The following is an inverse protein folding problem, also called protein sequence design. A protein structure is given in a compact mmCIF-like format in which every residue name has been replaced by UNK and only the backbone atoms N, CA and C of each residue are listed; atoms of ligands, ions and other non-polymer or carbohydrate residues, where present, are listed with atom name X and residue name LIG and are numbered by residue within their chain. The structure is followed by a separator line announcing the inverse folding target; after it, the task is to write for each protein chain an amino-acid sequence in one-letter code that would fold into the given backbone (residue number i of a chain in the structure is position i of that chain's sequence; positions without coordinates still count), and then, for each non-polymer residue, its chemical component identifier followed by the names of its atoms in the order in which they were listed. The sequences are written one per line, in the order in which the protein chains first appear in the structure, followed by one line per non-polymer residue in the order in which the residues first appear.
data_IF_934545318058
#
_entry.id   IF_934545318058
#
_cell.length_a   1.000
_cell.length_b   1.000
_cell.length_c   1.000
_cell.angle_alpha   90.00
_cell.angle_beta   90.00
_cell.angle_gamma   90.00
#
_symmetry.space_group_name_H-M   'P 1'
#
loop_
_entity.id
_entity.type
_entity.pdbx_description
1 polymer ?
#
# COMPACT_ATOMS: atom_id res chain seq x y z
N UNK A 1 3.22 4.87 13.59
CA UNK A 1 2.56 4.54 12.74
C UNK A 1 1.67 2.97 13.06
N UNK A 2 0.69 3.17 12.72
CA UNK A 2 -0.07 2.07 12.96
C UNK A 2 -0.90 1.64 11.30
N UNK A 3 -0.79 0.01 10.91
CA UNK A 3 -1.01 -0.37 9.31
C UNK A 3 -1.71 -1.21 9.35
N UNK A 4 -2.87 -1.21 8.69
CA UNK A 4 -3.72 -1.87 8.28
C UNK A 4 -4.10 -2.70 6.99
N UNK A 5 -3.17 -3.98 6.54
CA UNK A 5 -3.32 -4.33 5.41
C UNK A 5 -4.49 -4.71 5.00
N UNK A 6 -5.26 -4.22 4.15
CA UNK A 6 -6.38 -4.83 3.10
C UNK A 6 -6.04 -6.05 2.41
N UNK A 7 -6.72 -6.54 1.65
CA UNK A 7 -6.91 -7.42 0.39
C UNK A 7 -6.01 -6.81 -1.05
N UNK A 8 -6.15 -5.69 -1.20
CA UNK A 8 -5.73 -4.69 -2.44
C UNK A 8 -4.87 -3.54 -1.85
N UNK A 9 -4.98 -2.98 -0.86
CA UNK A 9 -4.01 -1.60 -0.14
C UNK A 9 -3.86 -1.93 1.23
N UNK A 10 -2.52 -0.87 1.15
CA UNK A 10 -2.36 -0.78 2.94
C UNK A 10 -2.78 0.14 2.84
N UNK A 11 -3.30 0.43 4.39
CA UNK A 11 -3.86 1.14 4.98
C UNK A 11 -3.47 2.15 6.35
N UNK A 12 -3.01 3.27 6.45
CA UNK A 12 -1.91 3.65 8.17
C UNK A 12 -2.48 5.03 8.13
N UNK A 13 -2.56 4.99 9.56
CA UNK A 13 -2.83 5.99 10.65
C UNK A 13 -0.82 6.18 11.13
N UNK A 14 -0.45 7.59 10.88
CA UNK A 14 0.33 7.88 11.34
C UNK A 14 0.41 9.04 12.37
N UNK A 15 0.93 9.01 13.25
CA UNK A 15 0.77 10.33 14.16
C UNK A 15 2.20 10.88 14.64
N UNK A 16 2.46 12.20 14.22
CA UNK A 16 3.53 12.90 14.62
C UNK A 16 3.91 13.20 15.67
N UNK A 17 4.58 12.50 16.80
CA UNK A 17 5.29 12.80 18.23
C UNK A 17 6.89 13.15 17.99
N UNK A 18 7.38 13.82 16.58
CA UNK A 18 8.41 14.39 16.59
C UNK A 18 8.31 15.74 17.02
N UNK A 19 9.64 16.11 17.47
CA UNK A 19 9.45 18.00 18.08
C UNK A 19 9.55 18.98 16.62
N UNK A 20 8.90 18.43 15.59
CA UNK A 20 9.59 18.60 14.06
C UNK A 20 8.18 17.83 13.39
N UNK A 21 8.02 18.82 12.03
CA UNK A 21 6.99 18.79 11.22
C UNK A 21 7.99 17.88 10.02
N UNK A 22 7.02 16.66 9.76
CA UNK A 22 7.38 15.62 9.12
C UNK A 22 6.94 15.95 7.42
N UNK A 23 7.65 15.60 6.52
CA UNK A 23 7.20 15.41 4.86
C UNK A 23 7.12 14.14 4.52
N UNK A 24 6.14 13.78 3.86
CA UNK A 24 5.88 12.49 3.06
C UNK A 24 6.16 12.97 1.57
N UNK A 25 6.94 12.16 1.07
CA UNK A 25 7.54 12.52 -0.84
C UNK A 25 6.84 11.17 -1.23
N UNK A 26 5.30 11.21 -1.44
CA UNK A 26 4.83 10.28 -2.22
C UNK A 26 5.56 9.44 -3.36
N UNK A 27 6.11 9.75 -4.13
CA UNK A 27 6.95 9.49 -5.41
C UNK A 27 8.43 8.57 -4.57
N UNK A 28 8.50 8.87 -3.81
CA UNK A 28 9.84 8.29 -3.25
C UNK A 28 9.42 6.55 -2.24
N UNK A 29 8.10 6.55 -2.25
CA UNK A 29 8.19 5.34 -1.30
C UNK A 29 8.01 4.36 -2.44
N UNK A 30 8.80 3.08 -2.09
CA UNK A 30 8.32 1.73 -3.13
C UNK A 30 7.66 0.67 -2.18
N UNK A 31 7.21 -0.17 -3.27
CA UNK A 31 6.56 -1.80 -2.48
C UNK A 31 7.11 -2.60 -3.39
N UNK A 32 7.60 -3.47 -2.30
CA UNK A 32 7.97 -4.90 -2.70
C UNK A 32 7.26 -5.93 -2.14
N UNK A 33 6.69 -6.54 -3.75
CA UNK A 33 5.74 -7.69 -3.46
C UNK A 33 6.24 -8.52 -3.09
N UNK A 34 5.40 -9.61 -3.04
CA UNK A 34 5.43 -11.15 -2.26
C UNK A 34 6.26 -11.55 -3.61
N UNK A 35 6.78 -11.54 -4.67
CA UNK A 35 8.00 -12.27 -5.64
C UNK A 35 9.22 -11.40 -5.36
N UNK A 36 8.97 -10.47 -4.41
CA UNK A 36 10.11 -9.62 -4.33
C UNK A 36 10.37 -8.46 -5.59
N UNK A 37 9.36 -8.07 -6.27
CA UNK A 37 9.60 -7.07 -7.34
C UNK A 37 8.95 -5.97 -6.56
N UNK A 38 9.72 -4.69 -6.97
CA UNK A 38 9.49 -3.61 -6.43
C UNK A 38 8.63 -2.21 -7.46
N UNK A 39 7.95 -1.90 -7.05
CA UNK A 39 7.06 -0.55 -7.63
C UNK A 39 7.09 0.51 -7.33
N UNK A 40 6.39 1.51 -7.60
CA UNK A 40 5.62 2.82 -7.05
C UNK A 40 3.92 2.21 -6.20
N UNK A 41 3.68 3.38 -5.47
CA UNK A 41 2.93 3.46 -4.74
C UNK A 41 1.58 4.63 -5.29
N UNK A 42 0.52 4.66 -5.15
CA UNK A 42 -0.48 5.93 -5.48
C UNK A 42 -0.98 6.15 -4.17
N UNK A 43 -1.28 7.46 -3.44
CA UNK A 43 -2.22 7.27 -2.17
C UNK A 43 -3.59 8.01 -2.34
N UNK A 44 -4.08 8.55 -1.11
CA UNK A 44 -5.54 8.85 -1.30
C UNK A 44 -5.66 10.06 -2.37
N UNK A 45 -6.73 9.85 -2.86
CA UNK A 45 -7.06 11.41 -3.84
C UNK A 45 -6.49 11.23 -5.33
N UNK A 46 -5.85 10.68 -5.71
CA UNK A 46 -4.83 10.57 -7.03
C UNK A 46 -6.03 9.69 -7.70
N UNK A 47 -6.32 10.25 -9.08
CA UNK A 47 -6.88 9.11 -9.78
C UNK A 47 -6.32 8.30 -10.75
N UNK A 48 -6.80 7.30 -11.13
CA UNK A 48 -6.56 6.07 -11.77
C UNK A 48 -5.63 6.69 -13.16
N UNK A 49 -6.20 7.26 -13.82
CA UNK A 49 -5.80 7.40 -15.16
C UNK A 49 -3.91 8.61 -14.80
N UNK A 50 -4.25 8.88 -13.98
CA UNK A 50 -3.04 9.39 -13.33
C UNK A 50 -2.03 8.83 -12.65
N UNK A 51 -2.32 7.91 -12.16
CA UNK A 51 -1.07 7.15 -11.17
C UNK A 51 0.34 7.18 -11.29
N UNK A 52 0.42 7.19 -12.70
CA UNK A 52 2.10 7.84 -13.15
C UNK A 52 2.42 8.89 -13.06
N UNK A 53 1.82 9.73 -12.73
CA UNK A 53 1.95 11.46 -12.66
C UNK A 53 2.73 11.55 -11.03
N UNK A 54 3.46 12.49 -10.99
CA UNK A 54 4.25 12.99 -9.52
C UNK A 54 2.78 13.14 -8.78
N UNK A 55 3.19 12.81 -7.30
CA UNK A 55 2.26 13.25 -6.48
C UNK A 55 3.06 14.49 -5.49
N UNK A 56 1.98 15.40 -5.42
CA UNK A 56 2.85 16.46 -4.11
C UNK A 56 2.58 15.44 -3.29
N UNK A 57 3.49 15.98 -2.00
CA UNK A 57 4.14 15.45 -0.86
C UNK A 57 3.31 15.94 0.21
N UNK A 58 2.81 15.35 1.12
CA UNK A 58 1.98 15.82 2.45
C UNK A 58 2.95 16.20 3.74
N UNK A 59 2.70 16.84 4.24
CA UNK A 59 3.12 17.72 5.33
C UNK A 59 2.04 17.01 6.24
N UNK A 60 2.81 16.40 7.65
CA UNK A 60 2.30 16.51 9.07
C UNK A 60 2.84 17.58 10.03
N UNK A 61 1.97 18.55 10.26
CA UNK A 61 2.87 19.55 11.30
C UNK A 61 2.79 18.40 12.94
N UNK A 62 3.98 19.20 13.75
CA UNK A 62 4.13 18.36 14.74
C UNK A 62 2.73 18.37 15.59
N UNK A 63 2.88 16.93 16.53
CA UNK A 63 1.64 16.73 16.88
C UNK A 63 0.33 16.24 16.01
N UNK A 64 0.20 16.62 15.24
CA UNK A 64 -1.00 16.38 13.80
C UNK A 64 -0.65 14.49 13.05
N UNK A 65 -1.54 14.58 13.01
CA UNK A 65 -2.09 12.87 11.98
C UNK A 65 -2.16 12.79 11.20
N UNK A 66 -1.78 12.00 10.18
CA UNK A 66 -2.27 11.30 8.64
C UNK A 66 -2.73 10.34 8.89
N UNK A 67 -3.86 9.78 8.46
CA UNK A 67 -4.75 8.66 7.56
C UNK A 67 -4.50 8.80 6.36
N UNK A 68 -4.08 7.87 5.59
CA UNK A 68 -4.11 7.62 4.13
C UNK A 68 -3.91 6.06 3.89
N UNK A 69 -3.59 5.79 2.74
CA UNK A 69 -3.27 4.37 2.15
C UNK A 69 -2.53 4.50 1.05
N UNK A 70 -1.81 3.60 0.61
CA UNK A 70 -1.14 2.96 -0.08
C UNK A 70 -1.56 1.87 -1.12
N UNK A 71 -1.70 2.06 -2.33
CA UNK A 71 -2.44 1.18 -3.69
C UNK A 71 -1.59 1.26 -4.80
N UNK A 72 -0.28 -0.06 -4.74
CA UNK A 72 0.64 -0.48 -5.79
C UNK A 72 -0.25 -0.14 -6.79
N UNK A 73 0.98 1.09 -7.87
CA UNK A 73 0.36 1.77 -9.09
C UNK A 73 0.20 0.63 -10.41
N UNK A 74 1.16 -0.64 -9.96
CA UNK A 74 0.65 -1.59 -10.94
C UNK A 74 -0.77 -2.89 -10.85
N UNK A 75 -0.69 -2.44 -9.73
CA UNK A 75 -2.23 -3.41 -9.42
C UNK A 75 -3.26 -2.69 -10.32
N UNK A 76 -3.21 -1.92 -10.76
CA UNK A 76 -4.48 -0.80 -11.46
C UNK A 76 -4.24 -1.10 -12.75
N UNK A 77 -5.43 -1.16 -13.26
CA UNK A 77 -5.44 -2.00 -14.79
C UNK A 77 -6.90 -1.35 -15.12
N UNK A 78 -6.90 -0.92 -16.40
CA UNK A 78 -8.45 -0.90 -17.30
C UNK A 78 -9.15 -2.28 -17.93
N UNK A 79 -9.89 -2.15 -17.76
CA UNK A 79 -11.08 -3.01 -18.59
C UNK A 79 -12.25 -2.39 -19.57
N UNK A 80 -11.78 -2.51 -20.88
CA UNK A 80 -13.03 -2.19 -21.37
C UNK A 80 -14.07 -3.11 -21.51
N UNK A 81 -15.46 -2.21 -22.75
CA UNK A 81 -16.77 -2.52 -22.99
C UNK A 81 -17.60 -1.46 -21.95
N UNK A 82 -19.09 -2.33 -22.16
CA UNK A 82 -19.98 -1.34 -21.10
C UNK A 82 -19.78 -1.61 -19.75
N UNK A 83 -19.52 -3.14 -18.91
CA UNK A 83 -19.05 -2.70 -17.23
C UNK A 83 -17.44 -2.74 -17.61
N UNK A 84 -16.82 -1.80 -18.18
CA UNK A 84 -15.35 -1.84 -18.33
C UNK A 84 -15.31 -0.65 -16.75
N UNK A 85 -14.05 -0.34 -17.17
CA UNK A 85 -13.66 0.65 -16.01
C UNK A 85 -12.27 0.41 -15.26
N UNK A 86 -11.45 1.18 -14.25
CA UNK A 86 -10.23 0.75 -13.95
C UNK A 86 -10.92 0.08 -12.69
N UNK A 87 -9.97 -1.48 -12.48
CA UNK A 87 -9.57 -2.35 -11.40
C UNK A 87 -8.48 -1.89 -10.71
N UNK A 88 -8.60 -2.80 -9.68
CA UNK A 88 -7.44 -3.57 -8.79
C UNK A 88 -7.25 -4.42 -8.65
N UNK A 89 -5.85 -4.94 -8.58
CA UNK A 89 -5.69 -6.43 -8.54
C UNK A 89 -5.37 -6.47 -6.94
N UNK A 90 -5.65 -8.18 -6.69
CA UNK A 90 -5.13 -8.12 -5.12
C UNK A 90 -3.32 -8.24 -4.83
N UNK A 91 -3.58 -7.64 -3.64
CA UNK A 91 -1.73 -7.79 -3.25
C UNK A 91 -1.69 -9.52 -3.21
N UNK A 92 -2.17 -10.51 -2.51
CA UNK A 92 -2.11 -11.90 -3.11
C UNK A 92 -2.74 -12.40 -4.30
N UNK A 93 -2.66 -12.93 -5.12
CA UNK A 93 -3.81 -13.47 -6.25
C UNK A 93 -4.23 -14.85 -5.89
N UNK A 94 -5.38 -14.56 -5.37
CA UNK A 94 -5.80 -16.16 -4.54
C UNK A 94 -7.69 -16.13 -4.79
N UNK A 95 -8.33 -16.77 -4.63
CA UNK A 95 -9.65 -16.83 -4.52
C UNK A 95 -9.89 -16.62 -3.46
N UNK A 96 -10.49 -15.54 -3.02
CA UNK A 96 -11.05 -14.85 -2.12
C UNK A 96 -12.56 -15.30 -1.51
N UNK A 97 -13.49 -15.90 -2.87
CA UNK A 97 -15.19 -15.86 -2.25
C UNK A 97 -15.20 -17.76 -1.90
N UNK A 98 -14.34 -18.46 -2.04
CA UNK A 98 -14.21 -19.63 -2.30
C UNK A 98 -13.60 -20.35 -0.88
N UNK A 99 -13.48 -20.26 0.27
CA UNK A 99 -12.94 -21.07 1.64
C UNK A 99 -11.90 -21.81 1.41
N UNK A 100 -11.84 -23.29 0.94
CA UNK A 100 -11.22 -24.39 0.26
C UNK A 100 -10.56 -24.08 -0.76
N UNK A 101 -10.89 -22.98 -1.70
CA UNK A 101 -10.07 -22.83 -2.95
C UNK A 101 -8.57 -21.61 -2.29
N UNK A 102 -9.18 -20.97 -1.52
CA UNK A 102 -8.38 -19.67 -0.93
C UNK A 102 -7.49 -20.88 0.27
N UNK A 103 -7.89 -21.39 1.11
CA UNK A 103 -6.99 -21.93 2.05
C UNK A 103 -6.04 -22.98 1.04
N UNK A 104 -6.42 -23.67 0.21
CA UNK A 104 -5.49 -24.40 -0.73
C UNK A 104 -4.37 -23.68 -1.82
N UNK A 105 -4.74 -22.46 -2.19
CA UNK A 105 -3.97 -21.54 -2.40
C UNK A 105 -2.96 -20.63 -1.18
N UNK A 106 -3.38 -20.11 -0.25
CA UNK A 106 -2.72 -19.47 0.72
C UNK A 106 -1.85 -20.08 1.25
N UNK A 107 -1.60 -21.45 1.60
CA UNK A 107 -0.56 -22.53 1.98
C UNK A 107 0.76 -22.19 1.28
N UNK A 108 0.61 -21.63 -0.04
CA UNK A 108 2.08 -21.14 -1.34
C UNK A 108 2.86 -20.13 -0.62
N UNK A 109 1.48 -19.16 -0.23
CA UNK A 109 1.91 -17.58 0.07
C UNK A 109 2.48 -17.69 1.37
N UNK A 110 1.95 -18.15 2.17
CA UNK A 110 2.47 -18.45 3.97
C UNK A 110 4.45 -18.43 3.95
N UNK A 111 4.38 -17.36 4.52
CA UNK A 111 5.60 -17.31 4.93
C UNK A 111 6.67 -15.85 3.82
N UNK A 112 5.80 -15.52 2.91
CA UNK A 112 6.36 -15.39 2.02
C UNK A 112 5.96 -13.44 2.91
N UNK A 113 6.77 -12.05 2.80
CA UNK A 113 6.92 -10.95 2.77
C UNK A 113 6.38 -10.09 1.93
N UNK A 114 5.83 -8.74 2.07
CA UNK A 114 5.90 -7.62 1.12
C UNK A 114 6.33 -6.76 2.04
N UNK A 115 7.11 -5.71 1.20
CA UNK A 115 7.85 -3.95 2.01
C UNK A 115 7.36 -3.53 1.70
N UNK A 116 7.09 -2.08 2.46
CA UNK A 116 7.27 -0.73 1.99
C UNK A 116 8.39 0.08 2.74
N UNK A 117 9.32 0.74 2.10
CA UNK A 117 10.03 1.21 2.27
C UNK A 117 9.40 3.22 1.94
N UNK A 118 9.17 3.15 3.50
CA UNK A 118 8.84 5.07 3.04
C UNK A 118 9.58 6.26 3.64
N UNK A 119 10.28 6.86 2.86
CA UNK A 119 11.27 7.90 3.66
C UNK A 119 10.56 9.25 3.86
N UNK A 120 10.74 9.56 5.01
CA UNK A 120 10.26 10.83 5.81
C UNK A 120 11.69 11.67 5.90
N UNK A 121 11.08 13.30 5.07
CA UNK A 121 11.88 14.06 5.88
C UNK A 121 11.41 14.92 7.58
N UNK A 122 12.23 14.94 8.01
CA UNK A 122 12.54 15.78 9.04
C UNK A 122 13.09 16.55 9.10
N UNK A 123 12.92 17.75 9.07
CA UNK A 123 14.25 18.87 9.35
C UNK A 123 15.04 18.95 8.16
N UNK A 124 14.70 18.74 6.77
CA UNK A 124 15.55 18.65 5.74
C UNK A 124 16.49 17.30 5.88
N UNK A 125 16.35 16.11 6.82
CA UNK A 125 16.95 15.04 6.65
C UNK A 125 16.26 13.72 6.59
N UNK A 126 16.16 13.03 5.41
CA UNK A 126 15.65 12.04 5.05
C UNK A 126 15.68 10.90 5.85
N UNK A 127 14.63 10.73 6.45
CA UNK A 127 14.75 9.05 7.19
C UNK A 127 14.24 7.76 6.62
N UNK A 128 14.53 6.57 6.32
CA UNK A 128 13.80 5.66 5.45
C UNK A 128 13.29 5.02 6.54
N UNK A 129 12.37 4.58 6.36
CA UNK A 129 11.24 3.67 7.42
C UNK A 129 10.94 2.31 6.34
N UNK A 130 11.77 1.45 6.82
CA UNK A 130 10.96 -0.21 5.96
C UNK A 130 10.05 -0.82 7.41
N UNK A 131 9.05 -1.03 6.37
CA UNK A 131 7.88 -1.89 7.29
C UNK A 131 7.61 -3.38 6.13
N UNK A 132 7.77 -4.43 6.65
CA UNK A 132 7.66 -5.74 6.33
C UNK A 132 6.37 -6.60 7.04
N UNK A 133 5.97 -6.49 5.67
CA UNK A 133 4.64 -7.61 6.35
C UNK A 133 4.90 -9.36 6.25
N UNK A 134 4.93 -10.19 6.99
CA UNK A 134 4.32 -11.44 6.98
C UNK A 134 2.94 -12.10 6.12
N UNK A 135 2.97 -12.76 5.99
CA UNK A 135 1.68 -13.57 5.35
C UNK A 135 1.80 -14.76 6.42
N UNK A 136 0.94 -14.24 7.30
CA UNK A 136 0.85 -15.61 8.00
C UNK A 136 -0.46 -16.23 7.97
N UNK A 137 -1.86 -15.83 7.05
CA UNK A 137 -3.32 -16.19 6.61
C UNK A 137 -3.72 -15.12 5.94
N UNK A 138 -4.56 -15.91 4.83
CA UNK A 138 -5.63 -15.02 3.94
C UNK A 138 -7.09 -15.74 4.43
N UNK A 139 -7.52 -14.19 4.92
CA UNK A 139 -9.04 -14.69 5.49
C UNK A 139 -10.14 -13.61 4.40
N UNK A 140 -11.44 -14.31 4.24
CA UNK A 140 -11.86 -13.63 3.79
C UNK A 140 -12.51 -13.06 4.62
N UNK A 141 -12.75 -11.75 3.78
CA UNK A 141 -13.03 -10.22 4.54
C UNK A 141 -14.80 -10.32 3.39
N UNK A 142 -15.38 -11.05 3.08
CA UNK A 142 -16.38 -11.07 2.78
C UNK A 142 -17.63 -10.83 3.80
N UNK A 143 -17.94 -9.71 4.20
CA UNK A 143 -19.55 -9.34 4.86
C UNK A 143 -20.24 -8.26 4.31
#
# INVERSE_FOLDING_TARGET
IVWYVGSKQFNFDLTNKSGHTLKINWDDISYVDYKGQTGRVMHSGVKYNERNNSQPASTVPKGASLSDLLLPTDNVYFVSGQYGGCREKYLIPCVYNDAATRDAQASSYVGKTMTIMMPIMIENVQNDYTFTFSIDKLLNNSK
#
